data_IF_378661780922
#
_entry.id   IF_378661780922
#
_cell.length_a   1.000
_cell.length_b   1.000
_cell.length_c   1.000
_cell.angle_alpha   90.00
_cell.angle_beta   90.00
_cell.angle_gamma   90.00
#
_symmetry.space_group_name_H-M   'P 1'
#
loop_
_entity.id
_entity.type
_entity.pdbx_description
1 polymer ?
#
# COMPACT_ATOMS: atom_id res chain seq x y z
N UNK A 1 -0.31 31.43 39.19
CA UNK A 1 0.58 30.16 39.59
C UNK A 1 -0.94 28.92 39.96
N UNK A 2 -1.40 28.13 38.54
CA UNK A 2 -1.88 27.38 38.35
C UNK A 2 -2.78 26.78 39.80
N UNK A 3 -3.96 26.89 40.37
CA UNK A 3 -4.32 26.29 41.64
C UNK A 3 -3.92 24.58 41.24
N UNK A 4 -3.64 23.54 42.25
CA UNK A 4 -3.95 22.18 41.65
C UNK A 4 -5.09 21.64 41.80
N UNK A 5 -5.92 20.51 41.29
CA UNK A 5 -7.07 20.13 41.37
C UNK A 5 -6.80 18.85 42.17
N UNK A 6 -7.80 18.96 43.17
CA UNK A 6 -7.35 17.43 44.19
C UNK A 6 -9.30 17.10 44.06
N UNK A 7 -9.16 15.57 43.79
CA UNK A 7 -10.45 15.31 43.81
C UNK A 7 -10.66 14.58 44.54
N UNK A 8 -11.88 14.03 45.50
CA UNK A 8 -11.89 12.81 46.42
C UNK A 8 -12.26 13.62 47.66
N UNK A 9 -11.49 14.67 48.01
CA UNK A 9 -11.64 15.49 49.13
C UNK A 9 -12.78 16.46 49.38
N UNK A 10 -13.07 16.16 50.91
CA UNK A 10 -14.43 17.67 51.30
C UNK A 10 -13.22 18.58 51.97
N UNK A 11 -13.73 19.32 52.10
CA UNK A 11 -13.12 20.60 52.84
C UNK A 11 -12.55 20.73 54.20
N UNK A 12 -13.11 19.60 54.57
CA UNK A 12 -12.47 19.22 55.98
C UNK A 12 -11.72 18.55 55.95
N UNK A 13 -11.67 17.52 55.01
CA UNK A 13 -10.33 15.96 54.88
C UNK A 13 -9.20 17.28 54.21
N UNK A 14 -9.31 18.27 53.47
CA UNK A 14 -8.17 19.06 52.98
C UNK A 14 -7.66 19.61 53.89
N UNK A 15 -8.56 20.17 55.16
CA UNK A 15 -7.76 20.81 56.18
C UNK A 15 -6.73 20.18 57.03
N UNK A 16 -7.25 18.51 57.23
CA UNK A 16 -6.78 17.85 57.87
C UNK A 16 -6.00 17.01 57.60
N UNK A 17 -6.17 17.05 55.99
CA UNK A 17 -4.56 15.53 55.51
C UNK A 17 -4.21 16.24 54.61
N UNK A 18 -4.01 18.05 54.20
CA UNK A 18 -3.13 18.60 53.56
C UNK A 18 -2.99 17.95 51.94
N UNK A 19 -1.39 17.38 51.90
CA UNK A 19 -1.26 17.06 51.16
C UNK A 19 -0.46 15.32 50.97
N UNK A 20 -1.21 14.77 52.20
CA UNK A 20 -0.69 13.69 52.50
C UNK A 20 -1.64 12.38 51.95
N UNK A 21 -1.23 11.47 50.91
CA UNK A 21 -2.43 10.66 49.87
C UNK A 21 -2.76 11.25 49.13
N UNK A 22 -2.26 11.94 48.62
CA UNK A 22 -2.54 12.63 46.99
C UNK A 22 -1.62 11.78 46.04
N UNK A 23 -2.14 11.21 44.85
CA UNK A 23 -1.63 10.47 43.71
C UNK A 23 -1.86 11.47 42.68
N UNK A 24 -0.88 11.65 42.03
CA UNK A 24 -0.81 12.49 40.55
C UNK A 24 -1.65 11.50 39.39
N UNK A 25 -3.24 12.25 38.97
CA UNK A 25 -3.75 10.93 38.05
C UNK A 25 -4.00 11.82 36.76
N UNK A 26 -3.24 12.95 36.56
CA UNK A 26 -3.03 13.89 34.94
C UNK A 26 -3.09 15.43 35.53
N UNK A 27 -3.34 15.84 34.30
CA UNK A 27 -3.25 17.22 34.11
C UNK A 27 -4.12 17.98 33.46
N UNK A 28 -4.57 18.92 33.85
CA UNK A 28 -5.77 19.96 33.20
C UNK A 28 -5.87 20.36 31.71
N UNK A 29 -5.97 19.74 30.87
CA UNK A 29 -6.14 20.67 29.23
C UNK A 29 -7.15 21.97 29.39
N UNK A 30 -6.36 23.26 29.48
CA UNK A 30 -7.23 23.89 28.93
C UNK A 30 -6.82 24.69 27.82
N UNK A 31 -8.13 24.81 27.21
CA UNK A 31 -7.96 25.52 25.93
C UNK A 31 -8.09 26.52 25.88
N UNK A 32 -7.21 27.62 25.21
CA UNK A 32 -7.48 29.38 25.48
C UNK A 32 -7.58 29.47 23.76
N UNK A 33 -8.60 29.53 23.34
CA UNK A 33 -8.93 29.90 21.85
C UNK A 33 -8.33 28.92 20.86
N UNK A 34 -7.60 28.72 19.98
CA UNK A 34 -6.42 28.03 19.00
C UNK A 34 -5.28 26.76 20.07
N UNK A 35 -5.00 27.46 20.96
CA UNK A 35 -3.90 26.81 21.86
C UNK A 35 -4.24 26.08 22.73
N UNK A 36 -3.55 24.95 23.12
CA UNK A 36 -4.05 24.12 24.37
C UNK A 36 -3.14 23.83 25.27
N UNK A 37 -2.74 24.36 26.39
CA UNK A 37 -2.13 24.15 27.48
C UNK A 37 -2.38 23.40 28.67
N UNK A 38 -0.92 22.85 28.95
CA UNK A 38 -1.55 21.57 30.27
C UNK A 38 -1.25 22.70 31.27
N UNK A 39 -2.35 23.15 31.98
CA UNK A 39 -2.30 24.12 33.36
C UNK A 39 -2.28 23.56 34.47
N UNK A 40 -2.80 22.76 34.96
CA UNK A 40 -2.80 22.32 36.65
C UNK A 40 -2.90 20.78 36.96
N UNK A 41 -2.19 20.75 37.89
CA UNK A 41 -1.99 18.92 38.23
C UNK A 41 -3.50 18.81 38.60
N UNK A 42 -3.68 17.36 38.46
CA UNK A 42 -5.04 16.73 38.99
C UNK A 42 -4.84 16.10 39.92
N UNK A 43 -4.85 15.98 41.31
CA UNK A 43 -4.54 15.20 42.21
C UNK A 43 -5.87 14.23 42.59
N UNK A 44 -5.82 13.47 43.48
CA UNK A 44 -6.88 12.14 43.42
C UNK A 44 -6.35 11.87 45.36
N UNK A 45 -7.31 11.47 45.97
CA UNK A 45 -7.30 10.94 47.15
C UNK A 45 -6.95 9.74 47.25
N UNK A 46 -6.30 8.31 47.96
CA UNK A 46 -6.56 7.40 47.90
C UNK A 46 -6.14 7.24 49.00
N UNK A 47 -6.62 7.55 49.89
CA UNK A 47 -6.77 7.54 51.77
C UNK A 47 -8.00 6.67 51.97
N UNK A 48 -9.19 6.78 50.83
CA UNK A 48 -10.72 6.43 50.89
C UNK A 48 -10.91 6.16 49.63
N UNK A 49 -12.07 5.11 49.67
CA UNK A 49 -12.59 4.79 48.41
C UNK A 49 -13.42 5.45 47.71
N UNK A 50 -13.37 5.36 46.54
CA UNK A 50 -13.62 5.97 45.45
C UNK A 50 -14.00 5.21 44.73
N UNK A 51 -15.66 5.91 44.09
CA UNK A 51 -15.96 5.24 42.51
C UNK A 51 -15.64 6.32 41.54
N UNK A 52 -14.87 6.04 40.36
CA UNK A 52 -14.51 6.63 39.45
C UNK A 52 -14.92 6.22 38.28
N UNK A 53 -16.04 7.32 37.45
CA UNK A 53 -16.50 7.67 36.18
C UNK A 53 -15.98 8.10 35.06
N UNK A 54 -14.85 7.46 34.23
CA UNK A 54 -14.50 7.94 33.47
C UNK A 54 -15.17 7.73 31.63
N UNK A 55 -15.67 8.82 31.96
CA UNK A 55 -16.40 9.37 30.52
C UNK A 55 -15.45 10.17 29.43
N UNK A 56 -15.70 9.73 28.18
CA UNK A 56 -14.67 10.61 27.32
C UNK A 56 -15.33 10.25 25.86
N UNK A 57 -15.22 11.01 25.02
CA UNK A 57 -16.00 10.93 23.32
C UNK A 57 -15.71 9.77 22.81
N UNK A 58 -16.09 8.64 22.54
CA UNK A 58 -15.30 7.45 22.12
C UNK A 58 -14.36 8.08 20.95
N UNK A 59 -13.37 7.44 20.34
CA UNK A 59 -12.57 7.77 19.91
C UNK A 59 -13.24 6.85 18.43
N UNK A 60 -14.44 6.39 18.80
CA UNK A 60 -14.77 5.32 18.11
C UNK A 60 -16.00 6.41 17.14
N UNK A 61 -15.99 6.40 15.92
CA UNK A 61 -16.83 6.87 14.97
C UNK A 61 -16.46 7.96 13.61
N UNK A 62 -14.93 7.34 13.40
CA UNK A 62 -14.19 8.04 12.57
C UNK A 62 -13.97 6.62 11.36
N UNK A 63 -15.27 6.15 11.41
CA UNK A 63 -14.95 4.65 10.00
C UNK A 63 -15.25 5.15 8.55
N UNK A 64 -14.64 4.35 7.71
CA UNK A 64 -14.52 4.39 6.42
C UNK A 64 -15.14 2.68 5.99
N UNK A 65 -15.94 2.65 4.64
CA UNK A 65 -16.18 1.46 4.24
C UNK A 65 -15.64 0.09 3.76
N UNK A 66 -15.83 -0.52 4.16
CA UNK A 66 -14.97 -1.88 4.76
C UNK A 66 -13.82 -2.09 3.37
N UNK A 67 -14.46 -1.81 2.27
CA UNK A 67 -13.60 -1.85 0.63
C UNK A 67 -12.71 -1.00 0.40
N UNK A 68 -12.91 0.10 1.32
CA UNK A 68 -12.01 1.15 1.51
C UNK A 68 -10.61 1.03 1.29
N UNK A 69 -9.59 1.13 0.21
CA UNK A 69 -8.30 1.22 -0.25
C UNK A 69 -7.43 1.98 0.93
N UNK A 70 -6.38 0.93 1.25
CA UNK A 70 -5.72 1.70 1.95
C UNK A 70 -4.47 1.32 1.70
N UNK A 71 -3.38 2.54 1.59
CA UNK A 71 -1.83 2.62 0.96
C UNK A 71 -0.95 1.64 1.81
N UNK A 72 -0.41 0.65 1.81
CA UNK A 72 0.40 0.08 2.92
C UNK A 72 1.92 0.64 2.23
N UNK A 73 3.47 0.39 3.13
CA UNK A 73 4.53 1.52 3.02
C UNK A 73 5.24 0.50 1.78
N UNK A 74 4.92 -0.73 1.51
CA UNK A 74 5.63 -1.03 0.18
C UNK A 74 4.55 -0.72 -0.95
N UNK A 75 3.97 0.34 -1.54
CA UNK A 75 3.08 0.52 -2.59
C UNK A 75 1.92 -0.49 -2.77
N UNK A 76 1.96 -1.26 -2.21
CA UNK A 76 0.70 -2.40 -2.23
C UNK A 76 -0.46 -1.29 -1.97
N UNK A 77 -1.60 -1.21 -2.34
CA UNK A 77 -3.04 -1.09 -2.00
C UNK A 77 -4.03 -2.02 -1.41
N UNK A 78 -4.66 -2.13 -0.11
CA UNK A 78 -5.59 -2.75 0.65
C UNK A 78 -6.93 -2.25 0.78
N UNK A 79 -7.97 -3.11 0.89
CA UNK A 79 -9.38 -2.90 1.13
C UNK A 79 -8.91 -3.07 3.09
N UNK A 80 -9.26 -1.72 3.58
CA UNK A 80 -9.26 -1.60 5.05
C UNK A 80 -9.80 -2.65 6.11
N UNK A 81 -10.64 -4.02 5.64
CA UNK A 81 -11.11 -4.77 6.45
C UNK A 81 -9.41 -5.95 6.43
N UNK A 82 -9.04 -6.39 5.47
CA UNK A 82 -7.63 -7.04 5.29
C UNK A 82 -6.68 -6.87 6.18
N UNK A 83 -6.87 -5.26 6.26
CA UNK A 83 -5.99 -4.33 7.79
C UNK A 83 -6.17 -4.93 8.75
N UNK A 84 -6.98 -5.76 9.54
CA UNK A 84 -7.06 -6.63 10.72
C UNK A 84 -6.72 -7.48 10.73
N UNK A 85 -5.81 -7.95 10.20
CA UNK A 85 -4.78 -9.47 10.28
C UNK A 85 -3.77 -8.82 9.45
N UNK A 86 -3.65 -7.81 9.09
CA UNK A 86 -1.94 -7.09 8.73
C UNK A 86 -1.73 -6.19 9.39
N UNK A 87 -0.23 -6.63 9.52
CA UNK A 87 1.06 -5.52 10.30
C UNK A 87 1.76 -4.65 9.63
N UNK A 88 1.68 -5.09 7.94
CA UNK A 88 2.39 -3.85 7.12
C UNK A 88 2.12 -2.29 7.76
N UNK A 89 3.00 -1.55 7.66
CA UNK A 89 2.73 -0.48 7.88
C UNK A 89 2.45 0.72 6.97
N UNK A 90 1.62 1.63 7.13
CA UNK A 90 0.41 2.22 6.27
C UNK A 90 1.30 3.80 5.94
N UNK A 91 0.63 4.39 5.01
CA UNK A 91 1.10 5.35 5.10
C UNK A 91 -0.28 6.58 5.67
N UNK A 92 0.64 7.41 6.41
CA UNK A 92 -0.28 8.58 7.40
C UNK A 92 0.22 9.99 6.93
N UNK A 93 -0.99 11.18 7.08
CA UNK A 93 -0.56 12.62 7.43
C UNK A 93 -0.52 12.71 8.86
N UNK A 94 1.34 13.18 8.93
CA UNK A 94 1.58 13.99 9.84
C UNK A 94 1.35 15.43 10.27
N UNK A 95 1.17 15.73 11.60
CA UNK A 95 1.00 16.95 12.04
C UNK A 95 1.65 18.39 11.22
N UNK A 96 2.86 18.18 10.62
CA UNK A 96 3.63 18.91 9.32
C UNK A 96 3.19 19.03 7.81
N UNK A 97 1.82 18.20 7.96
CA UNK A 97 1.39 17.80 6.49
C UNK A 97 2.45 17.12 5.46
N UNK A 98 3.00 16.19 6.57
CA UNK A 98 4.08 15.47 5.79
C UNK A 98 3.81 13.62 5.65
N UNK A 99 3.32 12.96 4.62
CA UNK A 99 2.93 11.50 4.46
C UNK A 99 4.17 11.27 4.79
N UNK A 100 4.21 9.91 5.98
CA UNK A 100 4.93 9.17 6.56
C UNK A 100 4.73 7.65 6.68
N UNK A 101 5.36 6.58 7.17
CA UNK A 101 4.93 4.98 7.68
C UNK A 101 4.68 5.12 8.50
N UNK A 102 3.42 4.84 9.44
CA UNK A 102 2.91 4.35 10.28
C UNK A 102 2.41 3.13 10.50
N UNK A 103 2.60 2.43 12.00
CA UNK A 103 2.56 1.63 12.60
C UNK A 103 0.34 1.93 12.67
N UNK A 104 -0.11 1.02 12.63
CA UNK A 104 -1.25 0.81 12.71
C UNK A 104 -1.58 0.39 14.70
N UNK A 105 -1.87 0.84 15.26
CA UNK A 105 -1.76 0.46 16.95
C UNK A 105 -2.98 -0.77 17.13
N UNK A 106 -4.71 -0.51 16.58
CA UNK A 106 -6.05 -0.69 16.54
C UNK A 106 -6.40 -1.10 15.60
N UNK A 107 -7.59 -1.98 15.76
CA UNK A 107 -8.68 -1.89 14.39
C UNK A 107 -9.91 -2.26 15.06
N UNK A 108 -10.89 -1.22 14.79
CA UNK A 108 -12.29 -1.09 15.27
C UNK A 108 -13.36 -1.73 13.90
N UNK A 109 -14.12 -3.05 14.40
CA UNK A 109 -15.08 -2.65 13.60
C UNK A 109 -16.49 -1.68 14.27
N UNK A 110 -17.83 -2.05 13.11
CA UNK A 110 -18.85 -1.58 13.95
C UNK A 110 -19.94 -1.45 12.47
N UNK A 111 -21.00 -1.82 12.91
CA UNK A 111 -22.16 -1.87 12.02
C UNK A 111 -22.71 -0.22 12.45
N UNK A 112 -23.28 0.29 11.09
CA UNK A 112 -23.68 1.51 11.06
C UNK A 112 -24.77 1.37 10.49
N UNK A 113 -25.74 2.39 10.97
CA UNK A 113 -26.82 2.68 9.94
C UNK A 113 -26.66 3.45 8.52
N UNK A 114 -25.95 4.39 8.70
CA UNK A 114 -25.58 5.13 7.33
C UNK A 114 -24.54 5.80 7.00
N UNK A 115 -24.14 5.80 5.85
CA UNK A 115 -23.03 6.04 5.24
C UNK A 115 -23.12 7.26 4.57
N UNK A 116 -21.67 8.02 4.08
CA UNK A 116 -21.76 8.88 3.08
C UNK A 116 -20.62 8.53 1.84
N UNK A 117 -21.86 8.83 0.44
CA UNK A 117 -21.02 8.34 -0.52
C UNK A 117 -20.48 9.71 -0.98
N UNK A 118 -18.87 10.16 -0.98
CA UNK A 118 -18.70 11.57 -1.51
C UNK A 118 -17.80 11.13 -2.32
N UNK A 119 -17.99 11.93 -3.67
CA UNK A 119 -17.37 12.03 -4.87
C UNK A 119 -16.74 13.29 -5.06
N UNK A 120 -14.99 13.27 -5.12
CA UNK A 120 -14.74 14.21 -6.14
C UNK A 120 -14.50 14.16 -7.35
N UNK A 121 -14.13 15.59 -8.02
CA UNK A 121 -13.99 16.09 -8.78
C UNK A 121 -13.35 15.43 -10.35
N UNK A 122 -12.35 15.08 -8.94
CA UNK A 122 -11.17 13.54 -9.69
C UNK A 122 -12.02 12.65 -10.40
N UNK A 123 -13.08 12.22 -9.99
CA UNK A 123 -13.78 10.89 -10.11
C UNK A 123 -13.56 10.02 -8.98
N UNK A 124 -12.24 10.15 -8.05
CA UNK A 124 -12.21 9.42 -6.87
C UNK A 124 -13.59 9.48 -5.50
N UNK A 125 -13.59 8.35 -4.80
CA UNK A 125 -14.72 8.13 -4.06
C UNK A 125 -14.52 7.53 -2.66
N UNK A 126 -15.57 7.86 -2.37
CA UNK A 126 -14.93 7.46 -0.46
C UNK A 126 -16.39 7.28 0.27
N UNK A 127 -17.04 6.20 0.97
CA UNK A 127 -18.00 5.75 1.89
C UNK A 127 -17.28 5.62 2.96
N UNK A 128 -17.90 6.66 3.81
CA UNK A 128 -17.51 7.22 5.15
C UNK A 128 -18.74 7.39 6.05
N UNK A 129 -18.40 7.12 7.37
CA UNK A 129 -20.07 7.49 8.20
C UNK A 129 -19.75 9.21 8.57
N UNK A 130 -20.78 9.69 8.51
CA UNK A 130 -21.37 11.09 8.57
C UNK A 130 -20.29 11.43 9.48
N UNK A 131 -19.88 11.62 10.88
CA UNK A 131 -19.10 12.40 11.64
C UNK A 131 -17.42 12.06 11.35
N UNK A 132 -16.94 11.23 10.46
CA UNK A 132 -15.95 10.91 9.70
C UNK A 132 -15.32 12.32 9.62
N UNK A 133 -14.10 13.08 10.44
CA UNK A 133 -13.32 14.02 9.98
C UNK A 133 -13.01 13.87 8.14
N UNK A 134 -12.83 14.94 7.47
CA UNK A 134 -12.01 15.20 6.21
C UNK A 134 -10.99 16.28 6.71
N UNK A 135 -9.74 16.47 6.44
CA UNK A 135 -9.15 17.48 6.09
C UNK A 135 -9.14 18.67 4.90
N UNK A 136 -9.78 19.91 5.41
CA UNK A 136 -10.21 20.74 4.55
C UNK A 136 -9.03 21.93 4.32
N UNK A 137 -8.98 22.78 4.16
CA UNK A 137 -8.04 23.92 3.76
C UNK A 137 -7.75 24.31 5.14
N UNK A 138 -9.01 25.12 6.07
CA UNK A 138 -9.27 25.92 7.04
C UNK A 138 -8.65 24.39 8.40
N UNK A 139 -8.80 23.69 8.48
CA UNK A 139 -9.43 22.63 9.62
C UNK A 139 -9.91 21.23 9.46
N UNK A 140 -9.96 20.30 9.98
CA UNK A 140 -10.74 18.96 10.01
C UNK A 140 -11.99 19.20 10.16
N UNK A 141 -12.76 18.61 9.03
CA UNK A 141 -14.36 19.02 9.36
C UNK A 141 -14.96 18.08 9.46
N UNK A 142 -16.19 16.86 9.78
CA UNK A 142 -17.11 16.04 9.23
C UNK A 142 -17.37 16.21 8.23
N UNK A 143 -17.67 14.98 7.48
CA UNK A 143 -18.32 15.11 6.22
C UNK A 143 -19.61 15.68 6.25
N UNK A 144 -20.45 15.61 7.04
CA UNK A 144 -22.23 15.53 7.28
C UNK A 144 -21.99 17.53 7.23
N UNK A 145 -20.78 18.19 7.26
CA UNK A 145 -20.99 19.26 7.26
C UNK A 145 -20.44 20.16 6.57
N UNK A 146 -19.70 19.26 5.49
CA UNK A 146 -19.39 19.92 4.46
C UNK A 146 -20.53 19.56 3.07
N UNK A 147 -20.21 20.68 2.19
CA UNK A 147 -20.98 20.94 1.37
C UNK A 147 -20.64 20.67 -0.04
N UNK A 148 -20.86 20.85 -0.95
CA UNK A 148 -20.74 20.04 -2.68
C UNK A 148 -20.02 21.38 -2.84
N UNK A 149 -18.61 21.52 -3.12
CA UNK A 149 -17.82 22.33 -3.62
C UNK A 149 -16.80 22.43 -2.94
N UNK A 150 -16.76 21.89 -1.72
CA UNK A 150 -15.89 22.03 -0.48
C UNK A 150 -14.68 21.20 -1.53
N UNK A 151 -13.46 22.06 -0.66
CA UNK A 151 -12.15 21.37 -0.64
C UNK A 151 -11.41 21.08 -0.25
N UNK A 152 -11.11 19.11 -0.20
CA UNK A 152 -10.43 18.42 0.88
C UNK A 152 -8.84 18.16 0.30
N UNK A 153 -8.57 17.76 1.52
CA UNK A 153 -7.11 17.41 1.10
C UNK A 153 -6.73 15.98 0.44
N UNK A 154 -5.98 15.81 -0.43
CA UNK A 154 -5.76 14.36 -0.90
C UNK A 154 -4.21 14.89 -1.41
N UNK A 155 -3.30 13.74 -1.32
CA UNK A 155 -2.05 13.49 -1.58
C UNK A 155 -1.81 13.66 -3.17
N UNK A 156 -0.91 14.50 -3.38
CA UNK A 156 -0.46 14.37 -5.02
C UNK A 156 0.40 13.80 -5.32
N UNK A 157 1.46 13.19 -4.32
CA UNK A 157 2.72 12.72 -4.70
C UNK A 157 2.41 11.03 -3.26
N UNK A 158 2.33 9.93 -3.53
CA UNK A 158 2.64 9.09 -2.46
C UNK A 158 4.23 8.28 -2.88
N UNK A 159 4.96 8.38 -1.81
CA UNK A 159 6.24 8.06 -1.89
C UNK A 159 6.54 6.35 -1.48
N UNK A 160 5.66 5.64 -2.08
CA UNK A 160 5.19 4.05 -1.70
C UNK A 160 6.43 3.44 -3.04
N UNK A 161 6.95 3.77 -3.97
CA UNK A 161 7.52 3.38 -4.87
C UNK A 161 9.03 3.10 -4.32
N UNK A 162 10.07 2.63 -4.66
CA UNK A 162 11.69 2.19 -4.64
C UNK A 162 12.16 3.34 -5.02
N UNK A 163 13.26 3.54 -4.84
CA UNK A 163 14.46 4.58 -5.44
C UNK A 163 15.38 4.04 -6.16
N UNK A 164 14.93 2.41 -6.35
CA UNK A 164 15.58 1.76 -7.57
C UNK A 164 16.21 2.19 -9.18
N UNK A 165 17.08 2.74 -9.17
CA UNK A 165 17.48 3.09 -10.68
C UNK A 165 16.91 2.03 -11.76
N UNK A 166 16.37 1.85 -12.82
CA UNK A 166 16.12 1.16 -13.84
C UNK A 166 16.59 1.58 -15.28
N UNK A 167 18.12 0.50 -15.56
CA UNK A 167 18.38 0.86 -16.82
C UNK A 167 17.22 1.40 -18.21
N UNK A 168 17.83 2.42 -18.87
CA UNK A 168 17.01 2.92 -19.62
C UNK A 168 15.77 1.62 -20.72
N UNK A 169 17.32 0.86 -21.34
CA UNK A 169 16.82 -0.26 -22.12
C UNK A 169 15.89 -1.03 -21.31
N UNK A 170 15.87 -1.55 -19.91
CA UNK A 170 14.64 -2.16 -19.24
C UNK A 170 13.54 -1.65 -19.27
N UNK A 171 13.59 -0.74 -19.14
CA UNK A 171 12.03 0.15 -19.17
C UNK A 171 11.79 0.18 -20.68
N UNK A 172 12.07 0.46 -21.47
CA UNK A 172 11.82 0.80 -22.76
C UNK A 172 11.36 -1.14 -23.00
N UNK A 173 11.97 -1.88 -22.43
CA UNK A 173 11.33 -3.33 -23.06
C UNK A 173 10.25 -3.86 -22.57
N UNK A 174 10.18 -3.43 -20.88
CA UNK A 174 8.72 -3.54 -19.99
C UNK A 174 7.60 -2.68 -20.60
N UNK A 175 8.33 -1.81 -20.82
CA UNK A 175 6.70 -1.19 -21.79
C UNK A 175 6.34 -1.63 -22.61
N UNK A 176 7.29 -1.75 -23.69
CA UNK A 176 6.91 -2.82 -25.56
C UNK A 176 6.29 -3.81 -25.21
N UNK A 177 6.70 -4.96 -23.79
CA UNK A 177 5.86 -6.11 -23.40
C UNK A 177 4.57 -6.13 -22.81
N UNK A 178 4.39 -4.81 -22.15
CA UNK A 178 3.02 -3.85 -21.87
C UNK A 178 2.45 -3.74 -22.89
N UNK A 179 2.46 -3.25 -23.19
CA UNK A 179 1.72 -2.67 -24.80
C UNK A 179 1.40 -4.10 -25.58
N UNK A 180 2.15 -3.95 -26.52
CA UNK A 180 2.46 -5.75 -27.98
C UNK A 180 2.89 -6.84 -27.41
N UNK A 181 3.27 -6.95 -26.78
CA UNK A 181 4.21 -8.25 -26.44
C UNK A 181 3.42 -9.63 -25.98
N UNK A 182 4.53 -10.47 -25.62
CA UNK A 182 3.83 -11.75 -25.22
C UNK A 182 5.20 -12.52 -24.38
N UNK A 183 4.72 -12.90 -23.43
CA UNK A 183 6.10 -13.83 -22.90
C UNK A 183 5.99 -15.20 -21.82
N UNK A 184 5.04 -15.79 -22.67
CA UNK A 184 4.17 -17.09 -21.59
C UNK A 184 5.38 -18.03 -22.15
N UNK A 185 5.11 -18.79 -23.08
CA UNK A 185 5.50 -20.03 -23.91
C UNK A 185 6.69 -19.27 -24.88
N UNK A 186 6.64 -18.37 -25.93
CA UNK A 186 7.97 -17.65 -26.39
C UNK A 186 7.88 -16.12 -26.12
N UNK A 187 8.82 -15.69 -26.18
CA UNK A 187 9.04 -13.68 -26.30
C UNK A 187 8.61 -13.73 -27.22
N UNK A 188 7.14 -12.62 -27.86
CA UNK A 188 7.11 -12.36 -28.78
C UNK A 188 6.60 -10.37 -28.92
N UNK A 189 6.88 -9.85 -29.87
CA UNK A 189 6.56 -8.81 -30.12
C UNK A 189 6.35 -7.89 -31.29
N UNK A 190 4.71 -7.58 -31.15
CA UNK A 190 4.28 -6.94 -32.48
C UNK A 190 4.09 -5.58 -32.87
N UNK A 191 4.95 -4.83 -34.03
CA UNK A 191 4.80 -3.40 -34.48
C UNK A 191 4.88 -3.72 -35.95
N UNK A 192 4.22 -2.24 -36.28
CA UNK A 192 5.03 -2.15 -37.87
C UNK A 192 5.36 -0.23 -37.69
N UNK A 193 5.74 0.24 -37.15
CA UNK A 193 6.49 1.55 -37.12
C UNK A 193 7.84 1.01 -36.75
N UNK A 194 8.69 1.26 -38.34
CA UNK A 194 10.04 0.63 -38.38
C UNK A 194 10.96 1.52 -36.94
N UNK A 195 10.34 2.84 -36.26
CA UNK A 195 11.26 3.18 -35.16
C UNK A 195 11.40 2.64 -34.06
N UNK A 196 9.79 2.39 -33.35
CA UNK A 196 9.68 1.07 -32.59
C UNK A 196 10.41 0.03 -32.99
N UNK A 197 10.32 -0.23 -34.10
CA UNK A 197 10.72 -2.10 -34.19
C UNK A 197 12.78 -1.96 -34.07
N UNK A 198 13.02 -0.58 -34.10
CA UNK A 198 14.75 -0.62 -33.99
C UNK A 198 14.62 -0.68 -32.87
N UNK A 199 14.14 0.59 -31.85
CA UNK A 199 14.52 0.87 -30.85
C UNK A 199 14.19 -0.66 -29.32
N UNK A 200 13.72 -1.08 -30.27
CA UNK A 200 13.19 -2.53 -29.23
C UNK A 200 14.17 -3.74 -29.17
N UNK A 201 15.18 -3.57 -30.80
CA UNK A 201 16.04 -4.67 -31.63
C UNK A 201 17.12 -3.78 -30.76
N UNK A 202 17.58 -2.64 -30.61
CA UNK A 202 18.45 -2.00 -30.16
C UNK A 202 18.20 -1.81 -28.18
N UNK A 203 17.48 -1.81 -27.86
CA UNK A 203 17.44 -2.28 -26.13
C UNK A 203 17.11 -3.64 -26.26
N UNK A 204 16.61 -4.34 -26.59
CA UNK A 204 17.02 -6.09 -26.59
C UNK A 204 18.39 -6.76 -26.47
N UNK A 205 19.07 -6.03 -27.73
CA UNK A 205 20.31 -6.22 -27.51
C UNK A 205 21.19 -5.68 -26.28
N UNK A 206 20.83 -4.02 -25.95
CA UNK A 206 21.72 -3.99 -24.63
C UNK A 206 21.30 -4.56 -23.61
N UNK A 207 20.02 -5.22 -23.33
CA UNK A 207 19.34 -5.90 -22.06
C UNK A 207 20.49 -7.14 -21.75
N UNK A 208 20.99 -8.08 -23.30
CA UNK A 208 21.04 -9.19 -23.17
C UNK A 208 22.23 -9.53 -24.80
N UNK A 209 23.01 -9.54 -25.19
CA UNK A 209 23.54 -9.67 -26.41
C UNK A 209 23.59 -11.08 -26.52
N UNK A 210 23.11 -11.58 -26.06
CA UNK A 210 22.76 -13.57 -26.83
C UNK A 210 21.38 -13.73 -27.11
N UNK A 211 20.37 -12.72 -27.02
CA UNK A 211 19.43 -12.68 -27.48
C UNK A 211 19.30 -12.03 -28.77
N UNK A 212 18.30 -12.76 -30.10
CA UNK A 212 18.14 -12.34 -30.97
C UNK A 212 16.93 -11.48 -31.30
N UNK A 213 16.39 -11.16 -32.31
CA UNK A 213 15.24 -10.24 -32.42
C UNK A 213 14.70 -11.02 -34.34
N UNK A 214 14.28 -11.96 -34.31
CA UNK A 214 13.95 -12.66 -35.32
C UNK A 214 12.56 -12.28 -36.09
N UNK A 215 12.30 -11.99 -37.36
CA UNK A 215 10.72 -11.44 -37.78
C UNK A 215 10.55 -12.89 -38.36
N UNK A 216 9.26 -13.41 -37.42
CA UNK A 216 8.55 -15.38 -37.48
C UNK A 216 7.35 -14.44 -39.07
N UNK A 217 6.59 -13.58 -39.21
CA UNK A 217 5.68 -12.89 -39.68
C UNK A 217 5.85 -11.71 -39.76
N UNK A 218 5.23 -10.37 -40.60
CA UNK A 218 5.31 -9.24 -41.00
C UNK A 218 5.24 -8.43 -39.80
N UNK A 219 5.93 -8.13 -39.08
CA UNK A 219 5.60 -6.77 -38.28
C UNK A 219 5.23 -7.89 -36.60
N UNK A 220 5.92 -8.87 -36.69
CA UNK A 220 6.10 -10.01 -35.47
C UNK A 220 7.26 -10.54 -35.38
N UNK A 221 7.76 -9.92 -34.12
CA UNK A 221 9.14 -10.24 -33.80
C UNK A 221 9.06 -11.35 -32.97
N UNK A 222 10.16 -12.19 -32.70
CA UNK A 222 10.59 -13.27 -31.68
C UNK A 222 11.79 -13.26 -31.33
N UNK A 223 11.56 -13.66 -29.77
CA UNK A 223 13.01 -13.67 -29.21
C UNK A 223 13.31 -14.75 -29.39
N UNK A 224 14.85 -14.76 -29.64
CA UNK A 224 15.55 -16.51 -29.81
C UNK A 224 16.58 -16.16 -29.30
N UNK A 225 17.34 -17.23 -28.61
CA UNK A 225 18.85 -17.42 -28.03
C UNK A 225 19.82 -18.29 -28.48
N UNK A 226 20.57 -18.12 -29.29
CA UNK A 226 21.15 -19.36 -30.09
C UNK A 226 22.12 -20.13 -29.39
N UNK A 227 22.38 -19.55 -28.51
CA UNK A 227 22.67 -21.15 -27.38
C UNK A 227 22.16 -21.82 -26.72
N UNK A 228 21.66 -22.85 -27.44
CA UNK A 228 21.39 -23.99 -26.64
C UNK A 228 21.69 -25.35 -27.45
N UNK A 229 23.27 -25.76 -26.79
CA UNK A 229 23.60 -26.62 -27.53
C UNK A 229 22.77 -27.99 -27.14
N UNK A 230 21.93 -28.40 -27.77
CA UNK A 230 20.93 -29.98 -27.53
C UNK A 230 21.95 -30.54 -27.88
N UNK A 231 22.93 -31.02 -27.04
CA UNK A 231 23.92 -32.09 -27.13
C UNK A 231 23.01 -33.93 -27.46
N UNK A 232 23.10 -34.10 -28.45
CA UNK A 232 22.65 -35.72 -28.28
C UNK A 232 23.74 -36.05 -27.56
N UNK A 233 23.37 -36.65 -26.77
CA UNK A 233 24.32 -37.83 -25.61
C UNK A 233 24.42 -38.86 -26.17
N UNK A 234 23.35 -39.82 -26.60
CA UNK A 234 23.17 -40.97 -27.12
C UNK A 234 21.91 -40.88 -28.65
N UNK A 235 22.09 -41.77 -29.49
CA UNK A 235 21.04 -41.65 -30.16
C UNK A 235 20.67 -44.02 -31.19
N UNK A 236 19.88 -44.17 -30.25
CA UNK A 236 19.68 -45.18 -31.25
C UNK A 236 18.19 -45.10 -32.13
N UNK A 237 18.52 -44.59 -33.36
CA UNK A 237 17.31 -44.35 -34.43
C UNK A 237 17.22 -45.37 -34.99
N UNK A 238 15.91 -45.96 -35.14
CA UNK A 238 15.86 -47.01 -36.18
C UNK A 238 14.54 -46.88 -36.84
N UNK A 239 14.60 -46.72 -37.91
CA UNK A 239 13.68 -46.33 -39.58
C UNK A 239 12.88 -47.63 -40.01
N UNK A 240 11.97 -47.69 -40.27
CA UNK A 240 11.64 -48.22 -41.30
C UNK A 240 11.76 -47.82 -42.72
N UNK A 241 12.45 -48.73 -43.56
CA UNK A 241 13.50 -48.32 -44.97
C UNK A 241 12.38 -47.72 -45.96
N UNK A 242 11.01 -48.29 -45.58
CA UNK A 242 10.34 -48.56 -47.06
C UNK A 242 8.73 -47.28 -46.12
N UNK A 243 8.81 -46.64 -44.89
CA UNK A 243 7.55 -45.49 -44.77
C UNK A 243 8.29 -44.64 -44.08
N UNK A 244 9.66 -44.49 -44.03
CA UNK A 244 10.48 -43.70 -43.68
C UNK A 244 10.38 -42.91 -41.97
N UNK A 245 9.26 -43.52 -41.05
CA UNK A 245 8.89 -43.22 -39.86
C UNK A 245 9.88 -44.08 -38.68
N UNK A 246 9.92 -43.75 -37.78
CA UNK A 246 10.69 -44.33 -36.90
C UNK A 246 9.87 -45.55 -35.97
N UNK A 247 10.68 -47.22 -35.74
CA UNK A 247 10.15 -47.60 -35.06
C UNK A 247 10.63 -47.70 -33.56
N UNK A 248 9.55 -48.34 -32.93
CA UNK A 248 9.08 -48.95 -31.49
C UNK A 248 10.29 -49.30 -30.79
N UNK A 249 10.98 -48.74 -30.11
CA UNK A 249 12.40 -48.53 -29.24
C UNK A 249 13.30 -47.83 -29.91
N UNK A 250 13.16 -46.34 -30.96
CA UNK A 250 14.00 -45.47 -30.97
C UNK A 250 14.09 -44.67 -29.46
N UNK A 251 15.16 -44.55 -29.05
CA UNK A 251 15.30 -43.68 -28.10
C UNK A 251 16.46 -42.75 -28.39
N UNK A 252 16.37 -41.52 -28.23
CA UNK A 252 16.98 -40.58 -28.15
C UNK A 252 16.93 -39.67 -26.88
N UNK A 253 18.36 -39.79 -26.25
CA UNK A 253 19.24 -39.02 -25.29
C UNK A 253 19.68 -38.14 -25.30
N UNK A 254 18.70 -36.64 -25.19
CA UNK A 254 19.12 -35.44 -25.18
C UNK A 254 19.62 -34.32 -23.79
N UNK A 255 20.67 -34.36 -23.82
CA UNK A 255 20.93 -33.22 -23.11
C UNK A 255 20.24 -31.91 -23.05
N UNK A 256 19.32 -31.48 -22.51
CA UNK A 256 18.85 -30.41 -22.48
C UNK A 256 19.08 -29.09 -21.53
N UNK A 257 19.96 -28.21 -21.58
CA UNK A 257 20.23 -27.41 -21.18
C UNK A 257 19.13 -26.03 -21.19
N UNK A 258 17.74 -26.37 -21.20
CA UNK A 258 16.76 -25.33 -21.02
C UNK A 258 16.25 -24.66 -19.68
N UNK A 259 16.68 -23.53 -19.65
CA UNK A 259 16.82 -22.23 -19.13
C UNK A 259 15.86 -20.68 -19.21
N UNK A 260 15.03 -21.50 -20.36
CA UNK A 260 14.22 -20.26 -20.17
C UNK A 260 12.46 -20.86 -19.73
N UNK A 261 12.87 -21.20 -18.15
CA UNK A 261 11.23 -20.58 -17.53
C UNK A 261 11.25 -19.37 -17.28
N UNK A 262 10.34 -18.57 -18.18
CA UNK A 262 9.86 -17.23 -18.05
C UNK A 262 9.04 -17.48 -16.85
#
# INVERSE_FOLDING_TARGET
MGTDIIVGRSEADKKRFGDKGLILIGRQYVKMGREVSLANNIYMDVNRSHVVFICGKRGSGKCVHEDTLIQLDDGRQIPIKELENNKNKILGLNEKLKIEKLQKRDFFKRSVKDLIHLRLRSGREIKLTPEHPLLTIKSWRPVNELKVGSRIAVPRRLDSFGNNSIPHHRIKLLAYFIAEGHTKKIALFSNSDPDIIKDFKESMKKFDSALDVVEEKKGCYRLTQHHHNTIVLDSKIIRDKTTGRFLKGTIKVLLKNTFLRV
#
